data_IF_778704081834
#
_entry.id   IF_778704081834
#
_cell.length_a   1.000
_cell.length_b   1.000
_cell.length_c   1.000
_cell.angle_alpha   90.00
_cell.angle_beta   90.00
_cell.angle_gamma   90.00
#
_symmetry.space_group_name_H-M   'P 1'
#
loop_
_entity.id
_entity.type
_entity.pdbx_description
1 polymer ?
#
# COMPACT_ATOMS: atom_id res chain seq x y z
N UNK A 1 -17.97 48.29 -40.40
CA UNK A 1 -18.70 47.63 -39.90
C UNK A 1 -18.32 46.28 -39.35
N UNK A 2 -18.67 45.87 -38.40
CA UNK A 2 -19.10 46.20 -37.11
C UNK A 2 -18.80 44.99 -36.36
N UNK A 3 -18.41 45.58 -34.81
CA UNK A 3 -17.70 44.43 -33.20
C UNK A 3 -18.52 43.95 -33.06
N UNK A 4 -18.12 42.65 -32.38
CA UNK A 4 -18.57 42.12 -31.15
C UNK A 4 -18.00 40.71 -30.51
N UNK A 5 -16.90 40.63 -29.61
CA UNK A 5 -16.93 41.06 -27.78
C UNK A 5 -18.31 39.80 -27.61
N UNK A 6 -17.96 39.13 -27.23
CA UNK A 6 -18.65 37.79 -26.18
C UNK A 6 -17.67 37.01 -25.34
N UNK A 7 -17.24 37.83 -24.45
CA UNK A 7 -16.82 37.30 -23.01
C UNK A 7 -18.06 36.69 -22.48
N UNK A 8 -18.25 35.53 -21.85
CA UNK A 8 -19.55 34.81 -21.51
C UNK A 8 -18.55 34.63 -20.29
N UNK A 9 -19.30 35.04 -18.81
CA UNK A 9 -18.99 34.36 -17.65
C UNK A 9 -19.77 33.81 -16.92
N UNK A 10 -19.43 32.95 -15.78
CA UNK A 10 -20.07 32.78 -14.69
C UNK A 10 -21.01 31.16 -14.88
N UNK A 11 -20.99 30.15 -14.36
CA UNK A 11 -21.95 30.46 -12.89
C UNK A 11 -21.56 28.76 -11.85
N UNK A 12 -21.25 29.18 -11.01
CA UNK A 12 -21.59 27.59 -9.82
C UNK A 12 -22.65 27.39 -9.43
N UNK A 13 -22.43 25.23 -9.27
CA UNK A 13 -23.51 25.27 -8.29
C UNK A 13 -22.65 23.92 -8.09
N UNK A 14 -22.48 24.59 -6.31
CA UNK A 14 -21.93 23.68 -5.16
C UNK A 14 -22.77 22.43 -4.82
N UNK A 15 -21.75 21.29 -5.27
CA UNK A 15 -22.66 19.94 -4.46
C UNK A 15 -21.48 19.54 -3.32
N UNK A 16 -22.15 19.59 -2.39
CA UNK A 16 -21.11 19.44 -1.18
C UNK A 16 -21.58 18.01 -0.61
N UNK A 17 -21.13 16.76 -0.73
CA UNK A 17 -20.92 15.40 -0.07
C UNK A 17 -19.56 15.48 -0.19
N UNK A 18 -18.68 15.63 1.23
CA UNK A 18 -17.96 15.63 2.22
C UNK A 18 -17.85 13.90 2.28
N UNK A 19 -16.60 13.28 1.39
CA UNK A 19 -15.63 12.44 2.43
C UNK A 19 -14.48 12.82 2.04
N UNK A 20 -13.44 13.10 3.28
CA UNK A 20 -12.55 13.20 3.38
C UNK A 20 -11.37 12.63 3.10
N UNK A 21 -11.57 12.66 1.48
CA UNK A 21 -10.46 11.78 0.39
C UNK A 21 -10.24 13.17 -1.00
N UNK A 22 -10.16 14.36 -0.76
CA UNK A 22 -9.97 15.42 -1.79
C UNK A 22 -8.52 15.65 -1.70
N UNK A 23 -7.93 14.84 -1.76
CA UNK A 23 -6.04 15.16 -1.63
C UNK A 23 -5.83 14.57 -2.95
N UNK A 24 -6.51 13.52 -3.85
CA UNK A 24 -6.06 13.07 -5.34
C UNK A 24 -7.14 12.89 -5.76
N UNK A 25 -6.85 14.36 -6.43
CA UNK A 25 -7.83 14.89 -7.49
C UNK A 25 -7.93 14.13 -9.08
N UNK A 26 -8.87 13.39 -10.09
CA UNK A 26 -8.68 12.57 -10.89
C UNK A 26 -8.22 13.74 -12.06
N UNK A 27 -8.02 14.90 -11.78
CA UNK A 27 -7.05 15.86 -12.67
C UNK A 27 -5.80 15.76 -12.76
N UNK A 28 -5.09 15.70 -11.35
CA UNK A 28 -3.73 15.33 -11.12
C UNK A 28 -3.44 13.78 -11.72
N UNK A 29 -4.57 12.71 -11.57
CA UNK A 29 -4.27 11.34 -12.45
C UNK A 29 -3.88 11.67 -13.58
N UNK A 30 -4.87 12.35 -14.70
CA UNK A 30 -5.20 12.70 -15.59
C UNK A 30 -3.64 13.34 -16.39
N UNK A 31 -3.57 14.56 -15.26
CA UNK A 31 -2.03 15.13 -15.92
C UNK A 31 -0.29 14.04 -15.92
N UNK A 32 -0.54 12.78 -14.85
CA UNK A 32 0.62 12.39 -14.77
C UNK A 32 0.24 11.24 -15.66
N UNK A 33 -0.73 10.98 -16.69
CA UNK A 33 -1.57 10.01 -17.10
C UNK A 33 -0.55 10.83 -18.53
N UNK A 34 -0.91 11.94 -18.93
CA UNK A 34 -0.35 12.41 -20.21
C UNK A 34 1.29 12.69 -19.99
N UNK A 35 1.82 12.81 -19.18
CA UNK A 35 3.74 12.97 -19.02
C UNK A 35 3.79 11.12 -18.94
N UNK A 36 2.77 10.01 -19.07
CA UNK A 36 3.15 8.56 -19.68
C UNK A 36 2.82 8.32 -20.63
N UNK A 37 1.63 9.33 -21.15
CA UNK A 37 1.85 8.61 -22.44
C UNK A 37 2.92 8.96 -23.44
N UNK A 38 4.18 8.80 -23.20
CA UNK A 38 5.06 9.32 -24.74
C UNK A 38 5.39 7.63 -24.69
N UNK A 39 5.33 7.09 -24.02
CA UNK A 39 5.77 5.60 -23.68
C UNK A 39 5.18 4.28 -23.29
N UNK A 40 4.47 3.96 -24.55
CA UNK A 40 4.09 2.49 -24.39
C UNK A 40 4.22 1.58 -23.49
N UNK A 41 3.16 0.99 -22.98
CA UNK A 41 2.83 0.20 -22.18
C UNK A 41 2.17 0.27 -21.05
N UNK A 42 0.97 -0.61 -21.03
CA UNK A 42 0.30 -1.22 -19.86
C UNK A 42 -0.74 -0.19 -18.87
N UNK A 43 -1.77 -0.45 -19.25
CA UNK A 43 -3.11 0.22 -17.84
C UNK A 43 -2.81 -1.03 -16.89
N UNK A 44 -1.86 -1.75 -16.76
CA UNK A 44 -1.34 -2.87 -15.37
C UNK A 44 -0.96 -1.77 -14.15
N UNK A 45 -0.11 -0.34 -14.39
CA UNK A 45 0.67 0.07 -13.57
C UNK A 45 -0.51 1.07 -12.80
N UNK A 46 -1.18 1.49 -13.37
CA UNK A 46 -2.32 2.32 -12.49
C UNK A 46 -3.55 1.09 -11.48
N UNK A 47 -3.84 0.24 -11.96
CA UNK A 47 -4.59 -0.81 -11.30
C UNK A 47 -3.69 -1.32 -10.33
N UNK A 48 -3.01 -1.59 -10.07
CA UNK A 48 -1.78 -2.08 -9.41
C UNK A 48 -1.48 -1.51 -8.14
N UNK A 49 -1.33 0.04 -8.62
CA UNK A 49 -1.23 1.17 -7.57
C UNK A 49 -2.67 1.34 -6.97
N UNK A 50 -3.92 0.85 -7.58
CA UNK A 50 -4.90 1.59 -7.01
C UNK A 50 -5.57 0.02 -6.12
N UNK A 51 -4.87 -1.00 -6.52
CA UNK A 51 -5.11 -2.53 -6.41
C UNK A 51 -4.15 -2.10 -4.21
N UNK A 52 -2.89 -1.67 -4.72
CA UNK A 52 -2.18 -1.57 -3.69
C UNK A 52 -2.89 -0.79 -2.34
N UNK A 53 -3.28 0.41 -2.93
CA UNK A 53 -4.38 1.67 -2.16
C UNK A 53 -5.66 0.98 -1.63
N UNK A 54 -6.50 0.06 -2.49
CA UNK A 54 -7.41 -0.76 -2.30
C UNK A 54 -7.53 -1.52 -0.59
N UNK A 55 -6.03 -2.04 -0.99
CA UNK A 55 -5.88 -3.21 0.23
C UNK A 55 -5.42 -2.06 1.81
N UNK A 56 -4.36 -1.33 1.07
CA UNK A 56 -4.68 0.14 2.67
C UNK A 56 -5.70 0.59 2.81
N UNK A 57 -6.55 0.88 1.97
CA UNK A 57 -7.88 1.37 2.16
C UNK A 57 -8.84 -0.09 3.04
N UNK A 58 -8.96 -1.09 2.74
CA UNK A 58 -9.52 -2.11 3.47
C UNK A 58 -8.84 -2.50 4.64
N UNK A 59 -7.41 -2.20 4.79
CA UNK A 59 -6.81 -2.31 6.03
C UNK A 59 -7.40 -1.15 7.19
N UNK A 60 -7.16 -0.09 6.41
CA UNK A 60 -7.91 1.02 7.40
C UNK A 60 -8.95 1.09 7.77
N UNK A 61 -10.01 0.48 7.21
CA UNK A 61 -11.32 0.14 7.64
C UNK A 61 -11.36 -0.98 9.12
N UNK A 62 -10.39 -0.65 9.39
CA UNK A 62 -9.98 -2.22 10.68
C UNK A 62 -9.53 -1.01 11.64
N UNK A 63 -10.13 -0.11 11.25
CA UNK A 63 -9.42 1.02 12.44
C UNK A 63 -8.17 1.62 12.97
N UNK A 64 -7.15 0.56 12.32
CA UNK A 64 -5.69 0.93 11.87
C UNK A 64 -5.25 2.28 11.13
N UNK A 65 -4.31 2.92 11.89
CA UNK A 65 -3.85 3.86 10.44
C UNK A 65 -2.66 3.39 9.57
N UNK A 66 -2.64 4.23 8.40
CA UNK A 66 -1.99 4.04 7.24
C UNK A 66 -0.36 3.19 7.70
N UNK A 67 0.02 3.88 8.53
CA UNK A 67 1.81 3.38 8.98
C UNK A 67 1.87 2.08 9.85
N UNK A 68 1.00 1.70 10.44
CA UNK A 68 0.48 0.34 10.71
C UNK A 68 -0.23 -0.24 9.92
N UNK A 69 -1.05 0.29 8.88
CA UNK A 69 -0.86 -1.17 7.82
C UNK A 69 0.16 -1.19 6.83
N UNK A 70 0.48 -0.41 6.79
CA UNK A 70 1.88 -0.24 5.97
C UNK A 70 2.83 -1.35 6.66
N UNK A 71 3.20 -1.06 7.88
CA UNK A 71 4.23 -1.75 8.68
C UNK A 71 3.76 -3.09 9.15
N UNK A 72 2.39 -3.62 9.12
CA UNK A 72 1.93 -4.63 9.03
C UNK A 72 2.14 -5.57 7.71
N UNK A 73 1.73 -5.21 7.22
CA UNK A 73 1.81 -5.77 5.47
C UNK A 73 3.30 -5.82 5.12
N UNK A 74 4.33 -5.38 5.46
CA UNK A 74 5.82 -5.46 5.50
C UNK A 74 6.28 -6.13 6.73
N UNK A 75 5.72 -6.64 7.93
CA UNK A 75 6.37 -7.53 8.72
C UNK A 75 5.59 -8.88 8.04
N UNK A 76 4.79 -9.11 8.25
CA UNK A 76 4.28 -10.05 7.19
C UNK A 76 4.81 -10.57 6.23
N UNK A 77 5.09 -9.62 4.97
CA UNK A 77 6.05 -9.90 4.35
C UNK A 77 7.65 -10.29 4.35
N UNK A 78 8.13 -9.41 5.54
CA UNK A 78 9.38 -9.99 6.13
C UNK A 78 9.17 -11.37 6.23
N UNK A 79 8.33 -12.17 7.25
CA UNK A 79 7.90 -13.41 7.37
C UNK A 79 7.57 -14.17 6.36
N UNK A 80 7.34 -13.86 5.74
CA UNK A 80 7.31 -14.45 3.96
C UNK A 80 8.45 -14.45 3.81
N UNK A 81 9.36 -13.46 3.58
CA UNK A 81 10.75 -13.48 2.64
C UNK A 81 11.88 -14.32 3.73
N UNK A 82 11.55 -14.38 5.06
CA UNK A 82 12.44 -15.45 5.81
C UNK A 82 11.75 -16.88 5.76
N UNK A 83 10.72 -17.05 5.39
CA UNK A 83 9.69 -18.54 5.39
C UNK A 83 9.51 -19.22 4.36
N UNK A 84 9.42 -18.44 3.00
CA UNK A 84 9.63 -18.99 2.14
C UNK A 84 10.96 -19.14 1.03
N UNK A 85 11.21 -20.05 0.49
CA UNK A 85 12.12 -20.74 -0.50
C UNK A 85 12.55 -18.97 -1.19
N UNK A 86 13.65 -18.91 -1.39
CA UNK A 86 14.37 -17.45 -2.54
C UNK A 86 13.35 -17.58 -3.78
N UNK A 87 13.15 -19.17 -4.29
CA UNK A 87 12.50 -18.66 -5.78
C UNK A 87 11.44 -18.74 -5.70
N UNK A 88 10.76 -19.10 -4.56
CA UNK A 88 8.96 -18.44 -4.36
C UNK A 88 8.51 -17.08 -4.18
N UNK A 89 9.67 -16.34 -3.38
CA UNK A 89 9.90 -15.06 -2.51
C UNK A 89 10.00 -14.34 -3.82
N UNK A 90 11.44 -14.56 -5.17
CA UNK A 90 11.50 -14.17 -6.19
C UNK A 90 10.35 -13.90 -7.46
N UNK A 91 9.70 -15.28 -7.46
CA UNK A 91 8.19 -15.30 -8.35
C UNK A 91 7.10 -14.09 -7.41
N UNK A 92 7.14 -14.07 -6.55
CA UNK A 92 6.21 -13.08 -5.83
C UNK A 92 6.81 -11.91 -6.01
N UNK A 93 7.88 -11.21 -6.63
CA UNK A 93 8.67 -10.06 -6.56
C UNK A 93 8.71 -9.74 -8.38
N UNK A 94 8.30 -10.73 -8.70
CA UNK A 94 8.11 -10.62 -10.06
C UNK A 94 6.67 -10.45 -10.98
N UNK A 95 5.83 -11.09 -9.85
CA UNK A 95 4.39 -11.23 -10.50
C UNK A 95 4.21 -9.68 -9.56
N UNK A 96 4.62 -9.08 -8.55
CA UNK A 96 4.16 -7.49 -7.75
C UNK A 96 5.21 -6.88 -8.11
N UNK A 97 5.70 -5.89 -8.88
CA UNK A 97 6.53 -5.28 -9.18
C UNK A 97 6.54 -3.86 -7.98
N UNK A 98 7.70 -3.98 -7.28
CA UNK A 98 7.52 -3.14 -6.06
C UNK A 98 7.44 -3.55 -4.60
N UNK A 99 6.81 -5.34 -4.56
CA UNK A 99 6.72 -5.70 -3.02
C UNK A 99 8.01 -5.91 -2.32
N UNK A 100 9.20 -5.52 -3.02
CA UNK A 100 10.60 -5.72 -2.13
C UNK A 100 10.65 -4.45 -1.57
N UNK A 101 9.96 -3.53 -1.85
CA UNK A 101 10.09 -1.92 -1.75
C UNK A 101 8.96 -2.02 -0.63
N UNK A 102 8.36 -2.70 -0.41
CA UNK A 102 7.18 -2.74 0.80
C UNK A 102 7.24 -3.99 1.81
N UNK A 103 8.51 -4.68 1.51
CA UNK A 103 8.38 -5.79 2.75
C UNK A 103 9.69 -4.91 3.64
N UNK A 104 9.48 -5.42 5.27
CA UNK A 104 10.18 -4.65 5.70
C UNK A 104 9.65 -3.74 6.38
N UNK A 105 10.89 -3.01 6.90
CA UNK A 105 11.08 -1.28 6.79
C UNK A 105 11.00 -0.01 5.62
N UNK A 106 10.67 -1.66 4.49
CA UNK A 106 11.16 -0.39 3.24
C UNK A 106 9.83 0.47 3.09
N UNK A 107 8.62 -0.54 3.40
CA UNK A 107 7.02 0.23 3.04
C UNK A 107 7.37 1.92 4.28
N UNK A 108 7.44 1.30 5.33
CA UNK A 108 7.70 2.21 6.36
C UNK A 108 8.42 3.49 6.07
N UNK A 109 10.16 3.08 5.86
CA UNK A 109 11.29 3.63 5.35
C UNK A 109 10.62 5.15 4.36
N UNK A 110 9.94 4.46 3.62
CA UNK A 110 9.73 5.45 2.24
C UNK A 110 8.81 6.23 2.97
N UNK A 111 7.49 5.74 3.85
CA UNK A 111 6.58 6.65 4.32
C UNK A 111 6.69 7.98 5.46
N UNK A 112 8.18 7.31 5.92
CA UNK A 112 8.78 8.29 7.27
C UNK A 112 9.54 9.32 5.90
N UNK A 113 10.33 9.08 5.39
CA UNK A 113 11.05 9.99 3.92
C UNK A 113 10.25 10.82 3.48
N UNK A 114 8.68 10.78 3.17
CA UNK A 114 7.91 11.44 2.28
C UNK A 114 7.27 12.30 3.53
N UNK A 115 6.89 11.65 4.64
CA UNK A 115 6.49 12.22 6.08
C UNK A 115 7.33 13.39 6.56
N UNK A 116 8.90 13.24 6.59
CA UNK A 116 9.91 13.99 6.70
C UNK A 116 9.84 15.31 6.33
N UNK A 117 9.97 14.74 4.21
CA UNK A 117 10.16 16.28 3.85
C UNK A 117 8.53 17.09 3.76
N UNK A 118 6.98 16.38 4.22
CA UNK A 118 6.10 16.98 4.71
C UNK A 118 6.06 17.78 6.01
N UNK A 119 7.18 18.10 6.40
CA UNK A 119 6.81 18.27 7.87
C UNK A 119 6.10 17.51 8.86
N UNK A 120 5.38 16.22 8.71
CA UNK A 120 4.85 15.35 9.50
C UNK A 120 5.33 14.47 9.80
N UNK A 121 6.24 14.52 10.59
CA UNK A 121 7.23 13.65 11.17
C UNK A 121 6.66 12.69 12.87
N UNK A 122 5.58 12.43 12.35
CA UNK A 122 5.01 11.57 13.21
C UNK A 122 5.50 9.99 13.10
N UNK A 123 6.43 10.12 13.72
CA UNK A 123 7.35 8.87 12.98
C UNK A 123 7.32 7.54 13.33
N UNK A 124 7.05 6.96 12.31
CA UNK A 124 7.22 4.97 12.89
C UNK A 124 8.50 5.35 13.72
N UNK A 125 8.57 4.39 14.58
CA UNK A 125 9.13 4.58 15.47
C UNK A 125 10.28 3.36 15.06
N UNK A 126 11.51 3.55 15.16
CA UNK A 126 12.76 3.15 14.96
C UNK A 126 12.72 1.75 15.28
N UNK A 127 12.18 1.60 16.60
CA UNK A 127 11.98 0.43 17.28
C UNK A 127 11.05 -0.86 16.55
N UNK A 128 9.95 -0.06 15.88
CA UNK A 128 8.66 -0.69 15.22
C UNK A 128 9.25 -1.37 13.64
N UNK A 129 9.82 0.07 13.23
CA UNK A 129 10.78 -0.53 11.69
C UNK A 129 11.97 -1.82 11.89
N UNK A 130 12.34 -1.87 13.22
CA UNK A 130 13.45 -3.08 13.37
C UNK A 130 12.43 -4.38 13.51
N UNK A 131 11.58 -4.00 14.55
CA UNK A 131 10.61 -5.13 14.62
C UNK A 131 10.41 -5.67 13.41
N UNK A 132 9.38 -5.31 12.60
CA UNK A 132 9.14 -5.10 10.96
C UNK A 132 10.49 -6.18 10.48
N UNK A 133 11.43 -5.26 10.78
CA UNK A 133 12.63 -5.91 9.53
C UNK A 133 13.36 -7.31 9.98
N UNK A 134 12.91 -7.69 11.61
CA UNK A 134 13.69 -8.90 12.22
C UNK A 134 12.49 -9.90 12.26
N UNK A 135 11.52 -10.46 11.55
CA UNK A 135 10.50 -10.77 12.05
C UNK A 135 10.69 -11.62 10.95
N UNK A 136 11.24 -13.26 11.71
CA UNK A 136 11.44 -14.59 11.13
C UNK A 136 10.65 -15.76 11.04
N UNK A 137 9.49 -15.43 12.77
CA UNK A 137 8.45 -16.15 12.92
C UNK A 137 7.27 -15.71 13.46
N UNK A 138 6.58 -16.12 13.47
CA UNK A 138 4.72 -15.49 13.89
C UNK A 138 4.94 -14.72 15.64
N UNK A 139 6.00 -15.32 16.32
CA UNK A 139 5.97 -14.55 17.70
C UNK A 139 6.59 -13.21 17.23
N UNK A 140 7.66 -13.14 16.34
CA UNK A 140 8.12 -11.96 16.06
C UNK A 140 7.08 -11.13 15.19
N UNK A 141 6.47 -11.83 13.89
CA UNK A 141 5.34 -10.79 13.65
C UNK A 141 4.37 -10.31 14.67
N UNK A 142 4.09 -10.90 15.79
CA UNK A 142 3.05 -10.28 16.64
C UNK A 142 3.83 -9.23 17.52
N UNK A 143 5.25 -9.56 17.68
CA UNK A 143 6.03 -7.89 18.60
C UNK A 143 6.26 -7.26 17.32
N UNK A 144 6.22 -7.14 16.20
CA UNK A 144 6.46 -6.49 15.11
C UNK A 144 4.72 -5.47 15.19
N UNK A 145 3.55 -6.24 14.81
CA UNK A 145 2.46 -5.86 15.13
C UNK A 145 2.15 -4.58 16.48
N UNK A 146 2.49 -5.59 17.28
CA UNK A 146 2.29 -4.77 19.04
C UNK A 146 3.68 -3.25 19.24
N UNK A 147 4.50 -3.59 18.51
CA UNK A 147 5.21 -2.28 18.32
C UNK A 147 5.15 -1.18 17.45
N UNK A 148 4.06 -1.60 16.05
CA UNK A 148 2.93 -1.11 15.28
C UNK A 148 1.68 -0.02 16.37
N UNK A 149 1.85 -0.83 17.65
CA UNK A 149 0.42 -0.06 18.59
C UNK A 149 -0.82 -1.20 17.78
N UNK A 150 -0.70 -2.60 17.21
CA UNK A 150 -1.77 -3.17 16.80
C UNK A 150 -1.81 -4.10 17.85
N UNK A 151 -3.57 -5.01 17.83
CA UNK A 151 -3.44 -6.04 18.18
C UNK A 151 -2.51 -6.92 17.47
N UNK A 152 -2.61 -8.33 18.12
CA UNK A 152 -2.12 -9.63 17.57
C UNK A 152 -3.01 -10.19 16.53
N UNK A 153 -4.10 -10.19 17.00
CA UNK A 153 -5.44 -10.91 16.43
C UNK A 153 -5.70 -10.12 14.86
N UNK A 154 -4.97 -8.98 14.55
CA UNK A 154 -5.21 -8.60 13.25
C UNK A 154 -4.67 -9.06 12.47
N UNK A 155 -3.29 -9.96 12.96
CA UNK A 155 -2.36 -10.71 11.78
C UNK A 155 -3.30 -11.79 10.76
N UNK A 156 -4.45 -12.16 11.68
CA UNK A 156 -5.48 -13.03 11.05
C UNK A 156 -6.76 -12.39 10.02
N UNK A 157 -6.87 -11.06 10.37
CA UNK A 157 -7.31 -10.12 9.54
C UNK A 157 -6.70 -9.52 8.53
N UNK A 158 -5.40 -9.36 8.66
CA UNK A 158 -4.58 -9.09 7.54
C UNK A 158 -4.78 -9.85 6.63
N UNK A 159 -4.29 -11.10 7.14
CA UNK A 159 -3.94 -12.34 6.13
C UNK A 159 -4.77 -12.42 4.70
N UNK A 160 -5.90 -12.67 4.74
CA UNK A 160 -6.94 -12.76 4.04
C UNK A 160 -7.02 -11.76 3.06
N UNK A 161 -6.82 -10.53 3.12
CA UNK A 161 -6.78 -9.41 2.49
C UNK A 161 -5.56 -9.28 1.77
N UNK A 162 -4.37 -9.29 2.34
CA UNK A 162 -3.10 -9.50 1.04
C UNK A 162 -2.87 -10.86 0.94
N UNK A 163 -3.45 -12.00 1.01
CA UNK A 163 -3.98 -13.29 0.06
C UNK A 163 -5.02 -12.76 -1.07
N UNK A 164 -6.04 -12.11 -1.06
CA UNK A 164 -6.53 -11.44 -1.91
C UNK A 164 -5.85 -10.41 -2.95
N UNK A 165 -5.29 -9.42 -2.24
CA UNK A 165 -4.38 -9.09 -3.10
C UNK A 165 -3.60 -9.51 -4.35
N UNK A 166 -2.09 -10.22 -3.50
CA UNK A 166 -1.47 -11.07 -4.31
C UNK A 166 -2.12 -12.23 -5.15
N UNK A 167 -3.09 -12.59 -4.95
CA UNK A 167 -3.85 -13.67 -6.25
C UNK A 167 -4.53 -12.77 -6.83
N UNK A 168 -5.27 -11.68 -6.59
CA UNK A 168 -5.70 -10.62 -8.04
C UNK A 168 -4.51 -10.11 -8.31
N UNK A 169 -3.02 -10.45 -8.21
CA UNK A 169 -1.61 -10.18 -9.01
C UNK A 169 -1.28 -10.99 -9.54
N UNK A 170 -2.09 -12.15 -9.65
CA UNK A 170 -1.17 -13.40 -10.10
C UNK A 170 -0.76 -14.05 -9.19
N UNK A 171 -0.51 -14.44 -8.24
CA UNK A 171 0.41 -14.91 -7.66
C UNK A 171 -0.19 -16.17 -7.20
N UNK A 172 0.23 -17.71 -7.72
CA UNK A 172 -0.18 -18.67 -7.75
C UNK A 172 -1.25 -18.91 -6.05
N UNK A 173 -1.86 -20.28 -6.14
CA UNK A 173 -2.66 -19.79 -5.05
C UNK A 173 -2.07 -21.03 -4.27
N UNK A 174 -0.72 -21.98 -4.54
CA UNK A 174 0.76 -22.49 -3.89
C UNK A 174 0.82 -21.66 -3.25
N UNK A 175 1.72 -20.41 -3.88
CA UNK A 175 2.14 -19.95 -3.31
C UNK A 175 1.51 -19.29 -2.03
N UNK A 176 0.76 -18.85 -2.56
CA UNK A 176 -0.39 -18.11 -1.45
C UNK A 176 -0.55 -18.83 -0.40
N UNK A 177 -1.40 -20.23 -0.11
CA UNK A 177 -1.07 -20.99 0.59
C UNK A 177 0.30 -21.24 1.58
N UNK A 178 1.39 -21.25 0.69
CA UNK A 178 2.34 -21.47 1.48
C UNK A 178 2.55 -20.10 2.49
N UNK A 179 2.02 -18.95 1.55
CA UNK A 179 2.26 -17.34 2.79
C UNK A 179 1.19 -17.74 3.64
N UNK A 180 0.20 -18.08 3.59
CA UNK A 180 -0.93 -18.09 4.69
C UNK A 180 -0.36 -19.28 5.89
N UNK A 181 0.33 -20.06 5.30
CA UNK A 181 0.67 -21.10 6.43
C UNK A 181 2.14 -20.79 6.54
N UNK A 182 3.23 -19.76 6.66
CA UNK A 182 3.85 -18.86 7.00
C UNK A 182 3.37 -17.69 7.86
N UNK A 183 2.02 -17.07 8.15
CA UNK A 183 1.86 -16.66 8.90
C UNK A 183 0.78 -16.98 10.07
N UNK A 184 0.87 -18.17 9.61
CA UNK A 184 0.09 -18.82 11.02
C UNK A 184 -1.82 -19.25 10.57
N UNK A 185 -1.88 -19.03 9.45
CA UNK A 185 -3.32 -18.59 9.04
C UNK A 185 -3.81 -19.53 7.93
#
# INVERSE_FOLDING_TARGET
MKKLSGVALATLMTVAASPVFAGFSMSDVAGIAAQVQGGNGNGASTDKSMQAAGLLSELTKLNVKPEQAAGGVGAMLSLAKNQLAPTDYSALTDKVPGINKLSGAGALGQLSQLGGLLGKSDGVSSAATSAVSNVSNTAQLDDAFKALGMDSGMIGQFAPIILQYLGGQGVGTSLLGKLGSAWGV
#
